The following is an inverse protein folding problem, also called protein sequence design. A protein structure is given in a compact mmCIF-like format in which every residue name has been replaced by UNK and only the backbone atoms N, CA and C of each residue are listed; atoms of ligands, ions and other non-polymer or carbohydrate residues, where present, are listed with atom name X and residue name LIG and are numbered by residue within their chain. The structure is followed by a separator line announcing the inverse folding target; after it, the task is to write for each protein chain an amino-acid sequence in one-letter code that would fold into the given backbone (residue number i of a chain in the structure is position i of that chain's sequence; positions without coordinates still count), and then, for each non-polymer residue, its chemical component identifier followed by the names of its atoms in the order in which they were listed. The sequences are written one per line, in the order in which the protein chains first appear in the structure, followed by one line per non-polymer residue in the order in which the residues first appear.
data_IF_577256855685
#
_entry.id   IF_577256855685
#
_cell.length_a   1.000
_cell.length_b   1.000
_cell.length_c   1.000
_cell.angle_alpha   90.00
_cell.angle_beta   90.00
_cell.angle_gamma   90.00
#
_symmetry.space_group_name_H-M   'P 1'
#
loop_
_entity.id
_entity.type
_entity.pdbx_description
1 polymer ?
#
# COMPACT_ATOMS: atom_id res chain seq x y z
N UNK A 1 12.68 -3.07 -12.23
CA UNK A 1 12.19 -2.21 -13.85
C UNK A 1 10.34 -2.05 -13.89
N UNK A 2 10.01 -1.22 -13.44
CA UNK A 2 8.52 -1.10 -13.58
C UNK A 2 8.33 -1.14 -15.04
N UNK A 3 7.70 -2.01 -15.71
CA UNK A 3 6.83 -1.59 -16.87
C UNK A 3 5.79 -0.18 -16.91
N UNK A 4 6.22 0.07 -18.54
CA UNK A 4 5.28 1.37 -18.72
C UNK A 4 4.11 1.15 -18.34
N UNK A 5 3.09 1.95 -17.78
CA UNK A 5 1.23 1.17 -17.62
C UNK A 5 1.12 1.65 -19.51
N UNK A 6 1.57 2.40 -20.17
CA UNK A 6 1.29 2.53 -21.55
C UNK A 6 0.89 1.02 -22.10
N UNK A 7 2.34 0.42 -21.66
CA UNK A 7 2.15 -1.07 -22.72
C UNK A 7 1.47 -1.86 -22.11
N UNK A 8 0.83 -2.30 -20.55
CA UNK A 8 0.10 -2.75 -19.94
C UNK A 8 -1.53 -2.79 -20.56
N UNK A 9 -1.75 -1.10 -20.94
CA UNK A 9 -3.24 -1.07 -21.19
C UNK A 9 -3.18 -0.75 -22.61
N UNK A 10 -2.20 -1.09 -23.48
CA UNK A 10 -2.61 -0.64 -24.63
C UNK A 10 -2.91 -1.86 -25.75
N UNK A 11 -2.62 -2.95 -25.02
CA UNK A 11 -3.91 -4.33 -25.49
C UNK A 11 -5.39 -4.73 -25.35
N UNK A 12 -5.99 -3.43 -24.23
CA UNK A 12 -7.36 -4.08 -24.11
C UNK A 12 -7.99 -2.60 -24.94
N UNK A 13 -9.04 -3.00 -25.21
CA UNK A 13 -10.19 -2.56 -26.06
C UNK A 13 -11.36 -2.29 -25.33
N UNK A 14 -11.38 -2.06 -23.90
CA UNK A 14 -12.48 -1.36 -22.97
C UNK A 14 -12.07 -0.48 -21.96
N UNK A 15 -12.93 0.64 -21.75
CA UNK A 15 -12.25 1.22 -20.35
C UNK A 15 -12.63 0.43 -19.49
N UNK A 16 -13.30 -0.80 -18.94
CA UNK A 16 -13.28 -1.30 -18.10
C UNK A 16 -12.02 -2.31 -17.72
N UNK A 17 -12.09 -2.75 -19.23
CA UNK A 17 -10.48 -4.24 -18.80
C UNK A 17 -9.04 -2.92 -18.24
N UNK A 18 -9.46 -2.10 -19.26
CA UNK A 18 -8.13 -0.73 -18.89
C UNK A 18 -8.43 -0.72 -16.94
N UNK A 19 -10.00 -0.11 -16.71
CA UNK A 19 -9.28 -0.35 -15.12
C UNK A 19 -9.10 -1.20 -14.39
N UNK A 20 -9.74 -2.61 -14.57
CA UNK A 20 -9.52 -3.13 -13.62
C UNK A 20 -8.22 -3.73 -13.74
N UNK A 21 -7.14 -3.81 -15.29
CA UNK A 21 -5.66 -3.97 -15.31
C UNK A 21 -5.00 -2.97 -14.59
N UNK A 22 -5.29 -1.69 -14.19
CA UNK A 22 -4.60 -1.20 -13.42
C UNK A 22 -5.10 -0.98 -11.90
N UNK A 23 -6.17 -1.68 -11.48
CA UNK A 23 -6.47 -1.91 -10.28
C UNK A 23 -5.83 -3.07 -9.81
N UNK A 24 -5.54 -4.18 -10.32
CA UNK A 24 -5.19 -5.39 -10.23
C UNK A 24 -3.04 -4.64 -9.60
N UNK A 25 -3.06 -4.21 -10.82
CA UNK A 25 -1.05 -3.86 -10.39
C UNK A 25 -0.96 -2.92 -9.64
N UNK A 26 -1.66 -1.74 -9.33
CA UNK A 26 -1.80 -0.77 -8.15
C UNK A 26 -2.09 -1.73 -6.72
N UNK A 27 -3.28 -2.44 -7.06
CA UNK A 27 -3.46 -3.05 -5.93
C UNK A 27 -2.70 -4.26 -5.44
N UNK A 28 -1.75 -4.94 -5.98
CA UNK A 28 -1.13 -5.77 -5.57
C UNK A 28 0.61 -5.00 -5.20
N UNK A 29 0.68 -3.73 -5.56
CA UNK A 29 1.86 -2.50 -5.31
C UNK A 29 1.33 -2.26 -3.85
N UNK A 30 -0.05 -2.26 -3.31
CA UNK A 30 -0.22 -1.31 -2.77
C UNK A 30 -0.66 -2.91 -1.36
N UNK A 31 -0.66 -4.07 -1.59
CA UNK A 31 -0.75 -5.03 -0.97
C UNK A 31 0.61 -5.16 -0.28
N UNK A 32 1.46 -5.06 -1.44
CA UNK A 32 3.38 -5.58 -0.55
C UNK A 32 3.65 -4.23 0.85
N UNK A 33 3.04 -2.96 -0.24
CA UNK A 33 3.01 -1.98 0.92
C UNK A 33 2.51 -2.37 2.71
N UNK A 34 1.15 -2.75 2.22
CA UNK A 34 -0.22 -3.06 3.35
C UNK A 34 0.62 -4.30 4.55
N UNK A 35 1.78 -5.35 3.83
CA UNK A 35 2.12 -6.47 4.18
C UNK A 35 3.65 -6.07 4.98
N UNK A 36 3.95 -5.24 4.67
CA UNK A 36 5.69 -4.33 4.70
C UNK A 36 5.18 -3.55 6.08
N UNK A 37 3.96 -2.70 6.14
CA UNK A 37 3.38 -2.13 7.13
C UNK A 37 3.16 -2.99 8.77
N UNK A 38 2.46 -4.00 8.11
CA UNK A 38 2.03 -5.14 8.72
C UNK A 38 3.07 -5.75 9.48
N UNK A 39 3.71 -5.87 9.05
CA UNK A 39 5.37 -6.83 9.15
C UNK A 39 6.27 -6.06 10.34
N UNK A 40 6.49 -4.82 9.92
CA UNK A 40 6.82 -4.05 10.65
C UNK A 40 6.28 -3.41 12.00
N UNK A 41 4.69 -3.27 11.61
CA UNK A 41 3.45 -2.95 13.56
C UNK A 41 4.23 -4.43 14.24
N UNK A 42 4.54 -5.71 13.64
CA UNK A 42 4.17 -6.53 14.74
C UNK A 42 5.78 -6.63 14.93
N UNK A 43 6.50 -6.11 14.51
CA UNK A 43 7.95 -6.37 15.14
C UNK A 43 8.66 -5.23 15.52
N UNK A 44 7.76 -3.90 16.13
CA UNK A 44 7.98 -2.57 16.26
C UNK A 44 7.45 -3.25 18.10
N UNK A 45 8.67 -3.93 18.63
CA UNK A 45 8.74 -3.23 20.40
C UNK A 45 9.41 -2.33 20.54
N UNK A 46 8.72 -2.25 22.09
CA UNK A 46 9.73 -1.08 22.68
C UNK A 46 10.94 -1.25 23.29
N UNK A 47 11.14 -2.09 23.28
CA UNK A 47 12.60 -2.76 24.02
C UNK A 47 13.29 -1.82 24.79
N UNK A 48 14.52 -0.92 24.66
CA UNK A 48 15.31 0.43 25.61
C UNK A 48 14.71 1.21 25.09
N UNK A 49 13.94 1.93 24.08
CA UNK A 49 13.61 2.81 24.25
C UNK A 49 12.21 3.32 25.05
N UNK A 50 12.43 5.02 24.72
CA UNK A 50 11.14 5.44 25.47
C UNK A 50 10.06 5.41 25.48
N UNK A 51 9.04 5.21 26.28
CA UNK A 51 7.78 4.71 25.77
C UNK A 51 6.93 5.95 24.80
N UNK A 52 7.42 7.15 24.99
CA UNK A 52 6.94 8.29 23.85
C UNK A 52 7.54 7.94 22.16
N UNK A 53 8.75 7.85 22.46
CA UNK A 53 9.50 7.28 20.72
C UNK A 53 8.80 5.61 20.24
N UNK A 54 8.44 5.29 21.21
CA UNK A 54 7.60 4.05 20.88
C UNK A 54 6.26 4.60 19.84
N UNK A 55 5.49 4.78 20.79
CA UNK A 55 4.55 5.50 20.41
C UNK A 55 4.14 6.66 19.32
N UNK A 56 5.39 6.90 19.07
CA UNK A 56 5.22 8.12 17.91
C UNK A 56 5.53 6.99 16.64
N UNK A 57 6.12 6.49 16.80
CA UNK A 57 6.78 5.27 15.39
C UNK A 57 5.46 4.39 15.25
N UNK A 58 5.22 3.90 16.18
CA UNK A 58 3.83 3.30 16.02
C UNK A 58 2.13 3.77 14.92
N UNK A 59 2.74 5.15 15.91
CA UNK A 59 1.76 5.76 15.10
C UNK A 59 1.81 6.30 13.29
N UNK A 60 2.92 6.07 13.65
CA UNK A 60 3.54 6.66 12.34
C UNK A 60 2.97 5.43 11.10
N UNK A 61 3.53 4.35 11.33
CA UNK A 61 3.13 3.13 11.17
C UNK A 61 1.34 2.91 10.20
N UNK A 62 0.50 3.57 11.62
CA UNK A 62 -0.77 3.11 11.79
C UNK A 62 -1.08 4.68 10.75
N UNK A 63 -0.70 5.61 10.49
CA UNK A 63 -0.88 6.89 9.75
C UNK A 63 -0.69 7.00 8.25
N UNK A 64 0.30 5.66 7.96
CA UNK A 64 1.00 5.33 6.71
C UNK A 64 -0.33 4.10 5.99
N UNK A 65 -0.57 3.50 7.37
CA UNK A 65 -1.70 1.80 6.51
C UNK A 65 -2.83 2.51 6.44
N UNK A 66 -3.30 3.75 6.97
CA UNK A 66 -4.77 4.33 6.58
C UNK A 66 -4.54 4.93 5.14
N UNK A 67 -3.08 5.75 4.70
CA UNK A 67 -3.58 6.00 3.64
C UNK A 67 -3.28 4.97 2.40
N UNK A 68 -3.31 3.91 2.69
CA UNK A 68 -3.59 2.53 1.26
C UNK A 68 -5.17 2.30 1.44
N UNK A 69 -5.69 2.58 2.48
CA UNK A 69 -7.57 2.61 2.34
C UNK A 69 -8.06 3.23 0.45
N UNK A 70 -8.71 2.17 -0.23
CA UNK A 70 -9.25 2.38 -1.31
C UNK A 70 -10.22 3.75 -1.35
N UNK A 71 -10.18 4.49 -1.93
CA UNK A 71 -11.13 5.96 -2.43
C UNK A 71 -12.52 5.81 -2.05
N UNK A 72 -13.35 5.97 -1.51
CA UNK A 72 -14.62 5.27 -1.46
C UNK A 72 -15.13 5.43 -2.65
N UNK A 73 -15.91 4.56 -3.11
CA UNK A 73 -16.46 4.08 -4.47
C UNK A 73 -17.50 5.18 -3.97
N UNK A 74 -18.07 5.62 -5.04
CA UNK A 74 -19.12 6.72 -5.76
C UNK A 74 -20.44 6.00 -5.84
#
# INVERSE_FOLDING_TARGET
MTQPIASTVFYMDSTVEIWNALKQIFAQLDDTGVCNLQYTLANTTQGTRIVDAYFIEHKGIWEEFRSFRPLPHC
#
